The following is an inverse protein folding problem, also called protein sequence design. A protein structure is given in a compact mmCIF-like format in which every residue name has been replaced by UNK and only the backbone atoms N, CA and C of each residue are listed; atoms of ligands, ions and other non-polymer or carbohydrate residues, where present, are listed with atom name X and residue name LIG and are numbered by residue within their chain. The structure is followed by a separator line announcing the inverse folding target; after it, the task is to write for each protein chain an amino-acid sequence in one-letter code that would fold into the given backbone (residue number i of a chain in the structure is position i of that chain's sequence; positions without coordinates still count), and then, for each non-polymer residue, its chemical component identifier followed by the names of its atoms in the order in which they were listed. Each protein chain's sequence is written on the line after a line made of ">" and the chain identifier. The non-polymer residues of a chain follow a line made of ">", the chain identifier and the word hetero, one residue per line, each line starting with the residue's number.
data_IF_687009643864
#
_entry.id   IF_687009643864
#
_cell.length_a   1.000
_cell.length_b   1.000
_cell.length_c   1.000
_cell.angle_alpha   90.00
_cell.angle_beta   90.00
_cell.angle_gamma   90.00
#
_symmetry.space_group_name_H-M   'P 1'
#
loop_
_entity.id
_entity.type
_entity.pdbx_description
1 polymer ?
#
# COMPACT_ATOMS: atom_id res chain seq x y z
N UNK A 1 21.66 2.97 -27.43
CA UNK A 1 21.90 2.03 -26.37
C UNK A 1 21.06 2.68 -25.20
N UNK A 2 19.99 1.95 -25.13
CA UNK A 2 18.73 2.41 -23.89
C UNK A 2 19.27 2.06 -22.64
N UNK A 3 19.38 3.10 -21.86
CA UNK A 3 19.89 2.54 -20.64
C UNK A 3 18.95 1.89 -19.49
N UNK A 4 19.17 0.75 -18.99
CA UNK A 4 18.28 -0.10 -18.53
C UNK A 4 18.48 0.06 -17.33
N UNK A 5 17.48 1.24 -16.55
CA UNK A 5 17.38 1.65 -15.36
C UNK A 5 17.45 0.06 -14.35
N UNK A 6 18.49 -0.02 -13.72
CA UNK A 6 18.52 -0.99 -12.57
C UNK A 6 17.68 -0.27 -11.32
N UNK A 7 16.62 -1.09 -11.65
CA UNK A 7 15.92 -0.99 -10.36
C UNK A 7 16.49 -2.41 -9.06
N UNK A 8 16.91 -2.09 -8.00
CA UNK A 8 17.43 -2.82 -6.82
C UNK A 8 16.94 -2.37 -5.55
N UNK A 9 15.71 -2.18 -5.57
CA UNK A 9 15.02 -1.60 -4.24
C UNK A 9 14.48 -2.42 -3.44
N UNK A 10 14.70 -2.66 -1.72
CA UNK A 10 13.81 -3.37 -1.03
C UNK A 10 13.65 -2.88 0.34
N UNK A 11 12.16 -2.37 1.16
CA UNK A 11 11.55 -2.42 2.07
C UNK A 11 11.03 -3.74 2.90
N UNK A 12 10.20 -3.66 3.63
CA UNK A 12 9.47 -4.21 4.45
C UNK A 12 8.09 -4.02 3.78
N UNK A 13 6.97 -4.19 3.81
CA UNK A 13 5.82 -4.15 3.44
C UNK A 13 4.70 -4.92 4.24
N UNK A 14 3.43 -4.13 4.63
CA UNK A 14 2.65 -4.60 4.97
C UNK A 14 1.00 -4.82 3.51
N UNK A 15 0.45 -5.72 3.17
CA UNK A 15 -0.41 -5.78 2.07
C UNK A 15 -1.90 -6.34 2.19
N UNK A 16 -2.46 -6.24 1.46
CA UNK A 16 -3.97 -6.55 1.24
C UNK A 16 -4.74 -6.69 -0.05
N UNK A 17 -5.36 -7.67 -0.36
CA UNK A 17 -6.28 -7.89 -1.80
C UNK A 17 -7.58 -6.54 -0.93
N UNK A 18 -8.12 -6.33 -1.98
CA UNK A 18 -9.23 -5.49 -1.98
C UNK A 18 -10.22 -6.59 -1.39
N UNK A 19 -10.30 -8.04 -1.48
CA UNK A 19 -11.47 -8.68 -0.78
C UNK A 19 -11.22 -8.88 0.29
N UNK A 20 -9.51 -9.24 0.52
CA UNK A 20 -9.51 -9.25 2.21
C UNK A 20 -9.43 -7.85 3.02
N UNK A 21 -9.93 -6.50 2.15
CA UNK A 21 -10.50 -5.30 3.09
C UNK A 21 -11.53 -5.29 3.55
N UNK A 22 -12.47 -5.58 2.16
CA UNK A 22 -13.66 -5.92 2.37
C UNK A 22 -14.03 -7.19 3.38
N UNK A 23 -13.83 -8.21 3.49
CA UNK A 23 -13.92 -9.52 3.74
C UNK A 23 -13.79 -8.84 5.81
N UNK A 24 -12.84 -8.12 5.77
CA UNK A 24 -12.41 -7.61 7.08
C UNK A 24 -13.32 -6.36 8.15
N UNK A 25 -14.21 -6.33 7.12
CA UNK A 25 -14.95 -4.89 7.87
C UNK A 25 -16.15 -5.28 8.77
N UNK A 26 -16.48 -6.64 8.81
CA UNK A 26 -17.87 -7.05 10.05
C UNK A 26 -16.72 -7.25 11.10
N UNK A 27 -15.68 -7.95 11.20
CA UNK A 27 -15.23 -8.38 12.33
C UNK A 27 -14.39 -7.38 13.58
N UNK A 28 -13.40 -6.62 12.59
CA UNK A 28 -12.34 -5.48 13.52
C UNK A 28 -12.66 -3.96 13.85
N UNK A 29 -13.69 -3.89 13.61
CA UNK A 29 -14.31 -2.99 14.28
C UNK A 29 -14.35 -2.23 15.18
N UNK A 30 -14.06 -3.52 16.25
CA UNK A 30 -13.76 -3.67 17.35
C UNK A 30 -12.12 -3.23 18.15
N UNK A 31 -11.68 -3.65 17.01
CA UNK A 31 -9.71 -3.50 17.10
C UNK A 31 -9.12 -2.78 16.75
N UNK A 32 -9.68 -2.07 15.18
CA UNK A 32 -9.31 -0.91 14.56
C UNK A 32 -8.71 0.43 15.28
N UNK A 33 -8.61 0.55 16.78
CA UNK A 33 -7.82 1.22 17.56
C UNK A 33 -7.09 1.14 17.78
N UNK A 34 -5.89 -0.24 17.80
CA UNK A 34 -5.02 -0.24 18.37
C UNK A 34 -3.59 -0.40 17.58
N UNK A 35 -4.07 -0.89 16.13
CA UNK A 35 -2.70 -1.29 15.52
C UNK A 35 -3.37 -1.12 13.87
N UNK A 36 -2.82 -0.21 13.21
CA UNK A 36 -2.96 -0.11 11.46
C UNK A 36 -2.57 -1.48 10.97
N UNK A 37 -1.45 -1.47 11.32
CA UNK A 37 -0.54 -2.73 10.46
C UNK A 37 -0.92 -4.27 11.15
N UNK A 38 -2.23 -4.31 11.79
CA UNK A 38 -2.90 -5.40 12.11
C UNK A 38 -3.96 -5.75 10.91
N UNK A 39 -4.53 -4.78 10.03
CA UNK A 39 -5.49 -4.57 8.84
C UNK A 39 -4.87 -5.48 7.43
N UNK A 40 -3.70 -5.78 7.54
CA UNK A 40 -2.59 -6.15 6.29
C UNK A 40 -2.50 -7.66 6.84
N UNK A 41 -3.56 -8.86 6.37
CA UNK A 41 -2.90 -10.14 6.34
C UNK A 41 -1.22 -10.18 5.93
N UNK A 42 -1.16 -9.93 5.32
CA UNK A 42 0.35 -10.25 4.36
C UNK A 42 1.24 -8.89 4.88
N UNK A 43 2.74 -9.40 5.11
CA UNK A 43 3.92 -8.87 5.62
C UNK A 43 5.08 -9.05 4.92
N UNK A 44 6.09 -8.60 5.04
CA UNK A 44 7.38 -8.87 4.74
C UNK A 44 7.94 -7.86 4.01
N UNK A 45 8.90 -8.41 3.26
CA UNK A 45 10.04 -7.71 1.99
C UNK A 45 9.69 -7.42 1.08
N UNK A 46 9.32 -6.46 0.66
CA UNK A 46 9.32 -6.12 -1.01
C UNK A 46 10.56 -5.57 -1.72
N UNK A 47 11.04 -6.52 -3.00
CA UNK A 47 11.76 -5.71 -3.64
C UNK A 47 11.44 -5.78 -5.47
N UNK A 48 11.67 -4.82 -5.69
CA UNK A 48 11.54 -4.50 -7.00
C UNK A 48 13.06 -4.24 -7.84
N UNK A 49 12.92 -5.20 -8.93
CA UNK A 49 14.07 -5.01 -10.30
C UNK A 49 12.82 -5.11 -11.42
N UNK A 50 13.96 -5.34 -12.33
CA UNK A 50 13.82 -4.43 -13.65
C UNK A 50 12.30 -5.48 -13.99
N UNK A 51 12.15 -6.50 -13.63
CA UNK A 51 11.73 -8.13 -14.35
C UNK A 51 10.50 -8.11 -13.28
N UNK A 52 10.33 -7.56 -12.40
CA UNK A 52 9.24 -7.97 -11.32
C UNK A 52 9.43 -7.30 -9.99
N UNK A 53 8.32 -7.26 -9.45
CA UNK A 53 8.35 -7.11 -8.25
C UNK A 53 7.24 -7.60 -7.61
N UNK A 54 8.56 -7.94 -6.04
CA UNK A 54 8.44 -9.42 -5.66
C UNK A 54 7.75 -8.83 -4.33
N UNK A 55 6.52 -9.56 -3.51
CA UNK A 55 5.79 -8.99 -2.70
C UNK A 55 6.03 -10.44 -1.42
N UNK A 56 7.18 -10.13 -0.94
CA UNK A 56 7.98 -11.86 -0.07
C UNK A 56 6.75 -12.46 0.73
N UNK A 57 6.40 -13.97 0.39
CA UNK A 57 5.82 -15.05 0.87
C UNK A 57 4.64 -14.54 0.30
N UNK A 58 4.38 -13.73 -0.45
CA UNK A 58 2.98 -13.11 -0.66
C UNK A 58 2.69 -13.61 -2.66
N UNK A 59 3.45 -13.02 -3.32
CA UNK A 59 3.10 -12.90 -4.68
C UNK A 59 4.49 -11.85 -5.22
N UNK A 60 4.63 -12.50 -6.82
CA UNK A 60 5.14 -12.02 -7.63
C UNK A 60 4.24 -11.21 -8.61
N UNK A 61 4.84 -10.01 -9.26
CA UNK A 61 3.86 -9.38 -10.15
C UNK A 61 4.88 -8.91 -11.18
N UNK A 62 4.70 -9.17 -12.46
CA UNK A 62 5.48 -8.37 -13.76
C UNK A 62 5.08 -7.25 -13.88
N UNK A 63 5.76 -6.38 -14.85
CA UNK A 63 5.11 -4.98 -15.24
C UNK A 63 3.88 -5.28 -15.64
N UNK A 64 3.75 -5.84 -17.15
CA UNK A 64 1.96 -6.17 -17.40
C UNK A 64 0.86 -6.70 -16.88
N UNK A 65 1.43 -6.63 -15.47
CA UNK A 65 0.17 -7.33 -14.47
C UNK A 65 -0.30 -6.20 -13.89
N UNK A 66 0.42 -5.08 -14.09
CA UNK A 66 -0.01 -3.44 -13.29
C UNK A 66 -0.63 -2.71 -13.62
N UNK A 67 -1.55 -2.32 -13.96
CA UNK A 67 -2.47 -1.52 -15.16
C UNK A 67 -2.52 -0.11 -14.69
N UNK A 68 -2.37 -0.13 -13.28
CA UNK A 68 -2.58 1.33 -12.66
C UNK A 68 -2.22 1.42 -11.32
N UNK A 69 -1.50 2.89 -11.24
CA UNK A 69 -0.81 2.83 -9.37
C UNK A 69 -1.34 4.27 -9.14
N UNK A 70 -1.42 4.28 -7.50
CA UNK A 70 -1.71 5.68 -7.23
C UNK A 70 -1.44 5.53 -5.89
N UNK A 71 -1.51 6.55 -4.96
CA UNK A 71 -1.36 6.72 -3.55
C UNK A 71 -2.36 8.08 -2.92
N UNK A 72 -3.80 6.80 -2.98
CA UNK A 72 -4.75 7.09 -2.63
C UNK A 72 -5.73 6.86 -0.99
N UNK A 73 -6.24 7.22 -0.13
CA UNK A 73 -7.39 6.79 0.08
C UNK A 73 -8.58 6.00 -0.56
N UNK A 74 -8.48 4.77 -0.49
CA UNK A 74 -9.41 4.27 -0.97
C UNK A 74 -10.77 3.76 -0.10
N UNK A 75 -11.93 3.78 -0.52
CA UNK A 75 -12.90 3.99 -0.08
C UNK A 75 -13.29 2.69 1.14
N UNK A 76 -12.62 1.44 0.95
CA UNK A 76 -12.07 0.16 1.69
C UNK A 76 -11.60 0.58 2.82
N UNK A 77 -10.54 1.25 2.40
CA UNK A 77 -9.22 2.43 3.48
C UNK A 77 -10.01 3.35 3.78
N UNK A 78 -10.76 3.46 3.95
CA UNK A 78 -11.68 4.78 4.16
C UNK A 78 -12.26 5.35 5.95
N UNK A 79 -11.87 6.31 6.11
CA UNK A 79 -12.33 7.01 7.28
C UNK A 79 -12.15 6.85 8.52
N UNK A 80 -12.22 5.31 8.70
CA UNK A 80 -12.79 4.50 10.45
C UNK A 80 -11.62 4.25 11.10
N UNK A 81 -10.76 4.11 10.37
CA UNK A 81 -9.28 2.84 10.69
C UNK A 81 -8.13 3.93 10.80
N UNK A 82 -7.98 5.48 10.24
CA UNK A 82 -6.95 6.28 10.80
C UNK A 82 -8.03 6.97 11.91
N UNK A 83 -9.52 7.04 12.78
CA UNK A 83 -9.68 7.70 13.94
C UNK A 83 -9.68 6.47 14.45
N UNK A 84 -9.53 6.48 15.91
CA UNK A 84 -9.66 6.26 17.15
C UNK A 84 -10.96 6.48 17.64
N UNK A 85 -12.00 5.81 18.67
CA UNK A 85 -13.00 5.92 19.03
C UNK A 85 -13.65 7.02 19.79
N UNK A 86 -12.96 8.08 19.81
CA UNK A 86 -12.82 9.32 20.33
C UNK A 86 -13.70 9.99 18.75
N UNK A 87 -14.92 9.93 18.59
CA UNK A 87 -15.92 10.92 17.46
C UNK A 87 -14.84 12.33 17.35
N UNK A 88 -14.10 12.46 16.13
CA UNK A 88 -13.36 13.80 16.20
C UNK A 88 -12.53 13.76 15.03
N UNK A 89 -12.29 13.23 13.89
CA UNK A 89 -11.43 14.70 13.31
C UNK A 89 -10.69 15.37 14.12
N UNK A 90 -9.19 15.23 14.80
CA UNK A 90 -9.28 16.63 14.98
C UNK A 90 -8.61 16.89 13.19
N UNK A 91 -9.69 18.47 13.30
CA UNK A 91 -9.06 19.25 11.70
C UNK A 91 -8.01 19.06 11.96
N UNK A 92 -6.32 18.62 12.25
CA UNK A 92 -5.29 18.57 11.60
C UNK A 92 -5.52 19.28 10.18
N UNK A 93 -5.63 19.89 9.61
CA UNK A 93 -5.00 20.71 8.23
C UNK A 93 -3.92 20.32 7.65
N UNK A 94 -2.72 19.92 8.19
CA UNK A 94 -1.71 19.34 7.80
C UNK A 94 -0.76 18.53 7.56
N UNK A 95 -1.57 17.24 7.65
CA UNK A 95 -1.12 16.05 7.21
C UNK A 95 -2.20 15.22 6.58
N UNK A 96 -2.71 15.88 5.26
CA UNK A 96 -3.06 15.15 4.27
C UNK A 96 -2.99 13.88 3.69
N UNK A 97 -1.52 13.72 4.39
CA UNK A 97 -0.81 12.72 3.11
C UNK A 97 -0.63 11.45 3.60
N UNK A 98 0.07 11.49 5.31
CA UNK A 98 0.13 10.60 6.16
C UNK A 98 -0.79 9.18 5.94
N UNK A 99 -0.08 8.13 5.81
CA UNK A 99 -0.65 6.71 5.76
C UNK A 99 -1.81 6.23 4.72
N UNK A 100 -1.53 7.19 3.15
CA UNK A 100 -2.28 6.61 2.69
C UNK A 100 -1.23 5.30 2.19
N UNK A 101 -2.38 4.12 1.29
CA UNK A 101 -1.84 3.48 0.84
C UNK A 101 -1.49 3.64 -0.26
N UNK A 102 -0.77 2.59 -0.87
CA UNK A 102 -0.09 2.26 -2.42
C UNK A 102 -1.14 1.68 -3.05
N UNK A 103 -1.72 1.57 -4.00
CA UNK A 103 -2.54 0.96 -4.29
C UNK A 103 -2.14 0.55 -6.38
N UNK A 104 -2.00 -1.21 -6.07
CA UNK A 104 -1.28 -1.71 -7.44
C UNK A 104 -3.07 -1.84 -7.88
N UNK A 105 -3.33 -1.34 -9.29
CA UNK A 105 -4.36 -1.74 -9.80
C UNK A 105 -4.39 -2.74 -10.89
N UNK A 106 -4.81 -4.40 -10.56
CA UNK A 106 -3.96 -5.28 -11.33
C UNK A 106 -4.86 -5.17 -12.95
N UNK A 107 -4.01 -6.25 -13.88
CA UNK A 107 -5.29 -6.11 -15.06
C UNK A 107 -6.26 -6.86 -15.44
N UNK A 108 -6.17 -8.38 -14.00
CA UNK A 108 -7.16 -9.11 -13.75
C UNK A 108 -8.09 -8.45 -13.21
N UNK A 109 -8.33 -7.35 -12.54
CA UNK A 109 -9.23 -6.55 -12.15
C UNK A 109 -9.28 -6.62 -10.38
N UNK A 110 -8.84 -6.94 -10.22
CA UNK A 110 -8.20 -6.74 -8.57
C UNK A 110 -7.16 -5.91 -8.26
N UNK A 111 -7.04 -5.27 -7.27
CA UNK A 111 -6.83 -4.25 -6.54
C UNK A 111 -5.89 -4.72 -5.13
N UNK A 112 -4.41 -4.31 -5.17
CA UNK A 112 -3.80 -4.80 -4.31
C UNK A 112 -3.27 -3.32 -3.63
N UNK A 113 -3.54 -3.04 -1.94
CA UNK A 113 -3.29 -1.64 -0.80
C UNK A 113 -1.90 -2.54 -0.15
N UNK A 114 -0.80 -1.69 -0.20
CA UNK A 114 0.31 -1.42 0.64
C UNK A 114 1.04 -0.16 1.41
N UNK A 115 1.21 -1.02 2.38
CA UNK A 115 2.42 0.26 3.34
C UNK A 115 3.48 -0.25 3.09
N UNK A 116 4.67 0.61 2.31
CA UNK A 116 5.90 -0.19 2.73
C UNK A 116 7.22 0.78 3.56
N UNK A 117 7.40 0.39 4.21
CA UNK A 117 8.48 0.92 5.33
C UNK A 117 7.47 1.70 6.54
N UNK A 118 6.66 1.15 6.94
CA UNK A 118 5.33 1.86 7.23
C UNK A 118 5.84 1.96 9.24
N UNK A 119 6.40 2.93 9.61
CA UNK A 119 6.61 3.31 10.57
C UNK A 119 5.72 3.89 11.79
N UNK A 120 5.23 2.54 13.13
CA UNK A 120 3.85 2.81 14.07
C UNK A 120 3.67 3.80 14.32
N UNK A 121 5.07 4.45 14.49
CA UNK A 121 5.11 5.51 15.71
C UNK A 121 4.72 6.51 15.13
N UNK A 122 5.19 7.07 13.80
CA UNK A 122 4.92 8.43 12.87
C UNK A 122 3.97 8.17 12.14
N UNK A 123 3.86 7.11 12.01
CA UNK A 123 2.19 6.78 10.99
C UNK A 123 2.99 7.00 9.44
N UNK A 124 3.88 7.42 9.54
CA UNK A 124 4.99 7.65 8.37
C UNK A 124 5.57 6.53 7.32
N UNK A 125 5.32 6.60 5.89
CA UNK A 125 5.61 5.00 4.90
C UNK A 125 5.93 5.99 3.75
N UNK A 126 7.03 5.14 2.91
CA UNK A 126 7.63 5.47 1.86
C UNK A 126 6.93 5.16 0.52
N UNK A 127 5.78 5.13 0.34
CA UNK A 127 5.03 4.83 -0.76
C UNK A 127 5.09 6.10 -1.81
N UNK A 128 4.94 7.29 -1.55
CA UNK A 128 5.06 8.00 -2.28
C UNK A 128 6.75 7.68 -3.38
N UNK A 129 7.94 7.25 -2.40
CA UNK A 129 9.36 7.07 -3.52
C UNK A 129 9.13 5.55 -4.15
N UNK A 130 7.66 4.89 -3.49
CA UNK A 130 7.33 3.62 -4.14
C UNK A 130 6.80 3.67 -5.26
N UNK A 131 5.73 4.64 -5.68
CA UNK A 131 4.80 5.03 -6.67
C UNK A 131 5.50 4.82 -7.97
N UNK A 132 6.71 5.77 -7.54
CA UNK A 132 7.62 6.74 -9.09
C UNK A 132 8.12 5.26 -9.20
N UNK A 133 8.49 4.64 -8.54
CA UNK A 133 9.54 3.40 -8.59
C UNK A 133 8.48 2.49 -10.07
N UNK A 134 7.54 2.21 -9.30
CA UNK A 134 6.49 1.11 -9.51
C UNK A 134 5.65 1.83 -10.83
N UNK A 135 5.40 2.67 -11.23
CA UNK A 135 5.53 4.12 -12.11
C UNK A 135 6.30 3.60 -13.55
N UNK A 136 7.87 3.93 -12.92
CA UNK A 136 8.79 3.68 -14.03
C UNK A 136 8.95 2.14 -14.63
N UNK A 137 8.58 1.53 -13.55
CA UNK A 137 8.43 -0.13 -13.95
C UNK A 137 7.56 -1.25 -14.57
N UNK A 138 6.35 -0.22 -14.54
CA UNK A 138 5.07 -0.43 -15.13
C UNK A 138 4.84 0.15 -16.78
N UNK A 139 5.75 1.23 -17.12
CA UNK A 139 5.69 1.88 -17.99
C UNK A 139 4.60 2.58 -17.46
N UNK A 140 4.19 3.08 -16.62
CA UNK A 140 2.61 3.73 -15.95
C UNK A 140 2.82 5.49 -15.85
N UNK A 141 2.41 6.71 -17.13
CA UNK A 141 2.74 7.94 -17.44
C UNK A 141 2.08 8.67 -16.04
#
# INVERSE_FOLDING_TARGET
>A
MEATKKFTDRASFHGATKTELESNDAGRRLFGLANQAALFPHQGEIFLNEQELVLGDWLTLRPTDIQDVDVEFTPEYGRFTAGGSRGGFPSLGFVRDLGKPLNLYLTNGDRISLLVNFRLVSGTNDNKSWLEKIRSFANIG
#
